data_IF_639299235008
#
_entry.id   IF_639299235008
#
_cell.length_a   1.000
_cell.length_b   1.000
_cell.length_c   1.000
_cell.angle_alpha   90.00
_cell.angle_beta   90.00
_cell.angle_gamma   90.00
#
_symmetry.space_group_name_H-M   'P 1'
#
loop_
_entity.id
_entity.type
_entity.pdbx_description
1 polymer ?
#
# COMPACT_ATOMS: atom_id res chain seq x y z
N UNK A 1 22.14 15.20 66.36
CA UNK A 1 20.40 14.54 66.09
C UNK A 1 19.97 15.05 65.13
N UNK A 2 19.90 13.68 63.67
CA UNK A 2 18.70 13.34 63.22
C UNK A 2 18.20 14.28 62.34
N UNK A 3 17.88 14.19 60.99
CA UNK A 3 17.40 13.01 60.33
C UNK A 3 17.06 13.50 58.72
N UNK A 4 17.73 13.02 57.95
CA UNK A 4 16.86 12.06 57.03
C UNK A 4 16.56 12.58 55.56
N UNK A 5 16.62 12.28 54.66
CA UNK A 5 16.23 11.74 53.25
C UNK A 5 14.29 11.95 53.01
N UNK A 6 14.57 12.76 51.83
CA UNK A 6 13.31 11.92 51.14
C UNK A 6 13.57 12.44 49.68
N UNK A 7 14.02 11.84 48.24
CA UNK A 7 14.00 12.37 47.21
C UNK A 7 12.81 11.35 46.75
N UNK A 8 11.63 11.98 47.12
CA UNK A 8 10.15 11.39 46.54
C UNK A 8 8.97 12.36 45.53
N UNK A 9 9.18 13.04 44.72
CA UNK A 9 8.12 13.34 43.75
C UNK A 9 8.32 13.84 42.52
N UNK A 10 8.87 13.65 41.84
CA UNK A 10 8.95 13.55 40.31
C UNK A 10 8.43 12.28 39.70
N UNK A 11 7.25 12.86 39.74
CA UNK A 11 5.85 12.44 38.73
C UNK A 11 6.01 12.85 37.62
N UNK A 12 6.99 12.31 36.54
CA UNK A 12 5.74 12.75 34.83
C UNK A 12 4.82 11.78 34.94
N UNK A 13 3.59 13.15 34.73
CA UNK A 13 2.40 12.46 34.33
C UNK A 13 2.59 12.02 32.82
N UNK A 14 2.71 11.15 32.70
CA UNK A 14 2.15 9.88 31.91
C UNK A 14 0.51 10.04 31.28
N UNK A 15 0.74 11.31 30.84
CA UNK A 15 -0.50 10.99 30.20
C UNK A 15 -0.65 10.32 29.07
N UNK A 16 -1.41 9.32 29.54
CA UNK A 16 -2.28 8.17 28.71
C UNK A 16 -2.82 8.66 28.21
N UNK A 17 -2.09 8.85 26.67
CA UNK A 17 -2.71 9.39 25.45
C UNK A 17 -4.15 8.38 25.28
N UNK A 18 -5.33 8.35 25.37
CA UNK A 18 -6.31 7.15 25.21
C UNK A 18 -5.86 7.02 23.47
N UNK A 19 -5.76 5.84 22.69
CA UNK A 19 -6.00 5.09 21.86
C UNK A 19 -6.67 5.81 20.62
N UNK A 20 -5.88 6.85 20.00
CA UNK A 20 -6.42 7.57 18.67
C UNK A 20 -7.54 6.43 18.48
N UNK A 21 -8.92 5.80 18.76
CA UNK A 21 -9.47 5.68 17.76
C UNK A 21 -9.75 5.85 16.33
N UNK A 22 -8.61 5.44 15.72
CA UNK A 22 -8.20 5.81 14.45
C UNK A 22 -9.27 5.27 13.02
N UNK A 23 -10.30 5.69 13.14
CA UNK A 23 -11.07 5.10 12.19
C UNK A 23 -10.78 4.20 10.79
N UNK A 24 -10.88 2.79 11.32
CA UNK A 24 -10.21 1.96 10.23
C UNK A 24 -10.83 2.31 8.58
N UNK A 25 -9.75 2.87 7.80
CA UNK A 25 -9.99 3.46 6.95
C UNK A 25 -11.20 2.47 6.07
N UNK A 26 -12.38 3.19 6.02
CA UNK A 26 -13.19 1.84 5.12
C UNK A 26 -12.80 1.68 4.15
N UNK A 27 -13.42 0.38 3.82
CA UNK A 27 -12.18 -0.37 2.44
C UNK A 27 -12.70 0.56 1.46
N UNK A 28 -11.86 0.98 0.86
CA UNK A 28 -12.30 1.55 -0.51
C UNK A 28 -13.09 1.17 -1.72
N UNK A 29 -13.70 2.31 -1.91
CA UNK A 29 -14.89 1.62 -2.46
C UNK A 29 -14.63 1.36 -3.91
N UNK A 30 -14.36 0.41 -4.05
CA UNK A 30 -14.15 0.26 -5.86
C UNK A 30 -14.74 1.00 -6.77
N UNK A 31 -14.34 1.54 -7.45
CA UNK A 31 -15.02 1.90 -8.99
C UNK A 31 -15.48 1.28 -9.95
N UNK A 32 -16.35 1.42 -10.89
CA UNK A 32 -16.39 0.48 -11.84
C UNK A 32 -16.06 1.87 -12.92
N UNK A 33 -14.71 1.51 -13.41
CA UNK A 33 -14.55 2.39 -15.02
C UNK A 33 -13.78 1.59 -15.96
N UNK A 34 -14.68 0.93 -16.67
CA UNK A 34 -13.79 -0.15 -17.53
C UNK A 34 -13.00 0.72 -18.49
N UNK A 35 -13.42 1.49 -18.89
CA UNK A 35 -12.30 2.31 -20.08
C UNK A 35 -11.00 2.48 -19.75
N UNK A 36 -11.09 2.91 -18.05
CA UNK A 36 -9.52 3.74 -17.69
C UNK A 36 -8.42 2.15 -17.07
N UNK A 37 -9.87 1.56 -16.87
CA UNK A 37 -8.77 -0.13 -16.29
C UNK A 37 -8.56 -0.75 -17.96
N UNK A 38 -8.82 -0.39 -18.97
CA UNK A 38 -8.26 -0.96 -20.11
C UNK A 38 -6.78 0.20 -20.46
N UNK A 39 -7.42 1.06 -20.35
CA UNK A 39 -6.30 2.07 -20.43
C UNK A 39 -4.78 2.14 -19.71
N UNK A 40 -5.23 1.74 -18.18
CA UNK A 40 -3.97 1.66 -17.61
C UNK A 40 -3.50 0.41 -17.39
N UNK A 41 -4.25 -0.84 -18.01
CA UNK A 41 -3.69 -2.51 -18.04
C UNK A 41 -2.73 -1.85 -19.49
N UNK A 42 -3.34 -1.36 -20.56
CA UNK A 42 -2.26 -1.39 -21.43
C UNK A 42 -0.88 -0.44 -21.35
N UNK A 43 -0.96 0.37 -20.71
CA UNK A 43 0.04 1.51 -20.21
C UNK A 43 0.94 0.60 -19.46
N UNK A 44 0.28 -0.20 -18.50
CA UNK A 44 1.20 -1.04 -17.67
C UNK A 44 2.13 -2.52 -18.67
N UNK A 45 0.90 -2.99 -19.35
CA UNK A 45 1.63 -4.01 -20.13
C UNK A 45 2.97 -3.66 -20.79
N UNK A 46 2.41 -1.94 -21.51
CA UNK A 46 3.33 -1.30 -22.30
C UNK A 46 4.98 -1.07 -21.43
N UNK A 47 4.94 -0.62 -20.66
CA UNK A 47 5.84 -0.44 -19.17
C UNK A 47 6.41 -0.90 -18.95
N UNK A 48 6.09 -2.47 -18.50
CA UNK A 48 6.85 -3.50 -18.09
C UNK A 48 7.51 -4.36 -18.82
N UNK A 49 7.33 -4.12 -20.24
CA UNK A 49 8.21 -4.14 -21.67
C UNK A 49 9.47 -3.54 -21.84
N UNK A 50 9.35 -2.61 -21.66
CA UNK A 50 10.80 -1.52 -21.92
C UNK A 50 11.74 -1.44 -20.61
N UNK A 51 13.17 -1.95 -21.76
CA UNK A 51 14.04 -2.64 -21.01
C UNK A 51 14.55 -0.46 -20.28
N UNK A 52 14.61 0.16 -20.87
CA UNK A 52 14.36 1.43 -19.97
C UNK A 52 14.05 1.79 -19.29
N UNK A 53 12.52 1.50 -18.89
CA UNK A 53 11.72 1.43 -17.76
C UNK A 53 12.24 0.87 -16.39
N UNK A 54 12.93 -0.09 -17.06
CA UNK A 54 13.33 -1.35 -15.73
C UNK A 54 14.24 -0.49 -14.52
N UNK A 55 14.45 0.84 -14.88
CA UNK A 55 15.23 1.43 -14.05
C UNK A 55 14.57 1.38 -12.84
N UNK A 56 12.94 1.21 -12.71
CA UNK A 56 11.88 0.95 -11.89
C UNK A 56 11.91 -0.40 -11.24
N UNK A 57 12.43 -0.62 -10.30
CA UNK A 57 12.20 -2.03 -9.49
C UNK A 57 11.01 -2.51 -9.57
N UNK A 58 11.28 -3.86 -9.94
CA UNK A 58 10.18 -5.08 -10.17
C UNK A 58 8.44 -4.41 -9.09
N UNK A 59 9.32 -4.46 -7.79
CA UNK A 59 8.64 -3.51 -6.46
C UNK A 59 7.67 -2.49 -6.96
N UNK A 60 7.99 -1.74 -7.26
CA UNK A 60 7.55 -0.90 -8.08
C UNK A 60 6.33 -0.78 -8.93
N UNK A 61 6.40 -1.58 -9.94
CA UNK A 61 5.41 -1.69 -10.56
C UNK A 61 4.71 -2.72 -10.37
N UNK A 62 4.56 -3.76 -9.68
CA UNK A 62 4.10 -4.66 -8.82
C UNK A 62 2.82 -3.92 -7.73
N UNK A 63 3.71 -3.04 -7.24
CA UNK A 63 2.29 -2.07 -6.26
C UNK A 63 1.56 -1.18 -7.72
N UNK A 64 2.10 -0.83 -8.47
CA UNK A 64 1.17 0.06 -9.23
C UNK A 64 0.39 -0.98 -10.08
N UNK A 65 0.13 -2.23 -10.21
CA UNK A 65 -0.60 -2.86 -11.13
C UNK A 65 -1.73 -3.93 -9.73
N UNK A 66 -0.90 -3.56 -8.64
CA UNK A 66 -1.69 -4.13 -7.58
C UNK A 66 -2.95 -2.84 -7.24
N UNK A 67 -2.30 -1.64 -7.22
CA UNK A 67 -3.23 -0.72 -6.68
C UNK A 67 -4.91 -0.49 -8.31
N UNK A 68 -4.39 -0.81 -9.25
CA UNK A 68 -5.21 -1.00 -10.12
C UNK A 68 -6.68 -2.20 -9.50
N UNK A 69 -5.98 -3.74 -9.10
CA UNK A 69 -6.88 -4.63 -8.55
C UNK A 69 -7.66 -3.79 -7.01
N UNK A 70 -6.94 -2.83 -6.77
CA UNK A 70 -7.62 -2.13 -5.15
C UNK A 70 -8.79 -1.27 -5.33
N UNK A 71 -8.05 -0.31 -6.70
CA UNK A 71 -9.61 0.75 -6.81
C UNK A 71 -10.80 0.44 -8.07
N UNK A 72 -10.33 -0.52 -8.35
CA UNK A 72 -11.44 -0.83 -9.40
C UNK A 72 -12.33 -2.06 -9.01
N UNK A 73 -13.36 -2.27 -9.62
CA UNK A 73 -14.10 -3.31 -10.18
C UNK A 73 -13.50 -4.09 -11.60
N UNK A 74 -13.05 -5.15 -11.30
CA UNK A 74 -12.28 -5.60 -12.31
C UNK A 74 -13.01 -6.90 -12.98
N UNK A 75 -13.14 -7.29 -14.66
CA UNK A 75 -14.01 -7.71 -15.33
C UNK A 75 -13.20 -8.86 -14.98
N UNK A 76 -13.35 -10.50 -15.34
CA UNK A 76 -12.27 -11.48 -15.11
C UNK A 76 -11.64 -11.30 -16.19
N UNK A 77 -11.59 -10.94 -17.77
CA UNK A 77 -10.37 -10.68 -18.42
C UNK A 77 -9.72 -9.65 -17.92
N UNK A 78 -10.04 -8.38 -17.30
CA UNK A 78 -8.83 -7.64 -16.64
C UNK A 78 -8.09 -8.21 -15.96
N UNK A 79 -8.83 -9.11 -14.97
CA UNK A 79 -7.56 -9.66 -13.65
C UNK A 79 -6.84 -11.11 -14.80
N UNK A 80 -6.96 -11.61 -15.74
CA UNK A 80 -6.30 -12.63 -16.09
C UNK A 80 -5.08 -11.50 -17.03
N UNK A 81 -5.26 -10.54 -17.35
CA UNK A 81 -4.33 -9.44 -18.17
C UNK A 81 -3.44 -8.81 -17.18
N UNK A 82 -3.85 -8.79 -15.64
CA UNK A 82 -3.36 -7.99 -14.59
C UNK A 82 -2.33 -8.91 -14.04
N UNK A 83 -2.57 -10.50 -13.87
CA UNK A 83 -2.20 -11.68 -13.66
C UNK A 83 -0.76 -12.10 -13.90
N UNK A 84 -1.17 -11.77 -15.76
CA UNK A 84 0.01 -11.94 -16.78
C UNK A 84 1.32 -10.62 -16.58
N UNK A 85 0.93 -9.71 -16.10
CA UNK A 85 2.03 -8.52 -15.71
C UNK A 85 2.64 -9.05 -14.55
N UNK A 86 1.73 -9.58 -13.79
CA UNK A 86 2.02 -10.00 -12.38
C UNK A 86 3.30 -10.67 -12.21
N UNK A 87 2.93 -11.47 -13.45
CA UNK A 87 3.76 -12.83 -13.43
C UNK A 87 5.28 -12.48 -14.12
N UNK A 88 5.17 -11.68 -14.94
CA UNK A 88 6.19 -11.07 -15.38
C UNK A 88 7.43 -10.33 -14.75
N UNK A 89 6.50 -9.69 -13.83
CA UNK A 89 7.30 -9.28 -12.97
C UNK A 89 8.30 -9.74 -12.15
N UNK A 90 7.53 -11.29 -11.73
CA UNK A 90 8.23 -12.57 -11.32
C UNK A 90 7.58 -12.35 -9.61
N UNK A 91 7.73 -12.88 -8.61
CA UNK A 91 8.03 -12.76 -6.78
C UNK A 91 7.97 -11.54 -6.64
N UNK A 92 8.01 -10.40 -6.25
CA UNK A 92 9.00 -9.60 -5.93
C UNK A 92 9.32 -9.71 -4.63
N UNK A 93 10.85 -9.75 -4.50
CA UNK A 93 11.76 -9.48 -3.12
C UNK A 93 10.73 -8.36 -2.46
N UNK A 94 10.31 -9.11 -0.88
CA UNK A 94 9.88 -8.32 -0.04
C UNK A 94 11.06 -7.79 0.40
#
# INVERSE_FOLDING_TARGET
>A
MQAEANLAGYRPTVTRTKPVDTPQPAPARRVHARHVVEAELEHLDWATQQPALQLFVAGYWRRRVLAVKGRFELTERQLARLEKILQRLGPGAD
#
